data_IF_204946531384
#
_entry.id   IF_204946531384
#
_cell.length_a   1.000
_cell.length_b   1.000
_cell.length_c   1.000
_cell.angle_alpha   90.00
_cell.angle_beta   90.00
_cell.angle_gamma   90.00
#
_symmetry.space_group_name_H-M   'P 1'
#
loop_
_entity.id
_entity.type
_entity.pdbx_description
1 polymer ?
#
# COMPACT_ATOMS: atom_id res chain seq x y z
N UNK A 1 31.76 19.54 -0.45
CA UNK A 1 30.93 19.03 -1.68
C UNK A 1 31.61 18.13 -2.22
N UNK A 2 31.23 16.93 -2.66
CA UNK A 2 32.57 16.38 -3.89
C UNK A 2 32.61 16.60 -4.87
N UNK A 3 33.95 16.59 -5.76
CA UNK A 3 33.95 16.69 -7.07
C UNK A 3 33.28 16.09 -7.65
N UNK A 4 32.40 16.76 -8.74
CA UNK A 4 31.64 15.95 -10.15
C UNK A 4 32.11 15.98 -11.19
N UNK A 5 32.11 14.39 -12.16
CA UNK A 5 32.60 14.54 -13.10
C UNK A 5 31.89 14.85 -13.88
N UNK A 6 32.36 15.61 -15.20
CA UNK A 6 31.38 16.26 -16.06
C UNK A 6 31.35 15.75 -17.54
N UNK A 7 30.46 14.80 -17.86
CA UNK A 7 30.77 14.33 -19.45
C UNK A 7 29.48 15.43 -20.53
N UNK A 8 30.29 15.52 -21.63
CA UNK A 8 29.48 16.35 -22.48
C UNK A 8 29.29 16.02 -23.74
N UNK A 9 28.08 16.30 -24.36
CA UNK A 9 27.74 16.03 -25.72
C UNK A 9 27.73 14.49 -25.74
N UNK A 10 28.71 13.98 -27.26
CA UNK A 10 28.56 12.72 -27.85
C UNK A 10 28.84 10.98 -26.73
N UNK A 11 30.19 11.75 -25.74
CA UNK A 11 30.31 10.37 -24.72
C UNK A 11 29.34 10.45 -23.56
N UNK A 12 28.48 11.52 -23.24
CA UNK A 12 27.65 11.64 -21.84
C UNK A 12 26.56 10.81 -22.61
N UNK A 13 26.13 11.28 -23.82
CA UNK A 13 25.05 10.45 -24.74
C UNK A 13 25.43 9.02 -24.91
N UNK A 14 26.42 8.38 -24.92
CA UNK A 14 26.88 6.83 -25.41
C UNK A 14 26.86 6.00 -24.03
N UNK A 15 27.13 7.03 -22.86
CA UNK A 15 26.79 5.80 -21.27
C UNK A 15 25.43 5.93 -21.19
N UNK A 16 24.88 7.05 -21.05
CA UNK A 16 23.50 6.89 -21.28
C UNK A 16 22.84 5.88 -21.70
N UNK A 17 22.75 5.78 -23.25
CA UNK A 17 22.45 4.51 -23.81
C UNK A 17 22.34 3.30 -23.35
N UNK A 18 23.72 3.23 -23.67
CA UNK A 18 24.68 1.96 -22.85
C UNK A 18 23.28 1.35 -21.33
N UNK A 19 23.15 2.90 -19.93
CA UNK A 19 22.49 2.21 -19.01
C UNK A 19 21.29 1.87 -19.64
N UNK A 20 20.41 2.52 -20.22
CA UNK A 20 19.06 2.50 -20.44
C UNK A 20 18.66 0.97 -20.95
N UNK A 21 19.99 0.50 -22.16
CA UNK A 21 19.94 -0.61 -23.12
C UNK A 21 20.27 -2.12 -21.89
N UNK A 22 21.41 -1.50 -21.16
CA UNK A 22 21.68 -2.42 -19.87
C UNK A 22 20.53 -3.08 -19.06
N UNK A 23 20.02 -1.91 -18.61
CA UNK A 23 18.78 -1.79 -17.78
C UNK A 23 17.56 -2.71 -18.40
N UNK A 24 16.97 -2.35 -19.61
CA UNK A 24 16.11 -2.54 -20.40
C UNK A 24 16.04 -4.06 -20.44
N UNK A 25 17.16 -4.58 -21.23
CA UNK A 25 17.76 -6.25 -21.72
C UNK A 25 17.87 -6.97 -20.11
N UNK A 26 17.83 -6.60 -19.00
CA UNK A 26 18.22 -7.03 -17.48
C UNK A 26 16.08 -7.66 -17.16
N UNK A 27 15.72 -6.86 -17.81
CA UNK A 27 14.11 -6.41 -17.40
C UNK A 27 13.14 -7.24 -18.74
N UNK A 28 13.77 -7.18 -19.84
CA UNK A 28 12.85 -7.86 -21.20
C UNK A 28 12.58 -9.24 -20.82
N UNK A 29 13.68 -9.97 -20.22
CA UNK A 29 13.54 -11.37 -20.18
C UNK A 29 12.68 -11.90 -19.56
N UNK A 30 11.97 -11.19 -18.32
CA UNK A 30 10.49 -11.58 -17.63
C UNK A 30 9.18 -11.07 -18.31
N UNK A 31 9.27 -10.23 -19.47
CA UNK A 31 8.08 -9.76 -19.75
C UNK A 31 7.72 -10.97 -20.72
N UNK A 32 5.94 -11.04 -20.76
CA UNK A 32 4.82 -11.81 -21.05
C UNK A 32 4.83 -13.13 -20.16
N UNK A 33 4.43 -14.23 -21.23
CA UNK A 33 3.75 -15.42 -20.89
C UNK A 33 4.62 -16.15 -20.64
N UNK A 34 5.56 -15.99 -21.16
CA UNK A 34 6.91 -16.87 -21.36
C UNK A 34 8.37 -16.34 -20.77
N UNK A 35 7.61 -15.14 -20.15
CA UNK A 35 9.29 -14.34 -19.26
C UNK A 35 9.80 -15.63 -18.27
N UNK A 36 11.22 -14.99 -18.49
CA UNK A 36 12.09 -16.36 -18.07
C UNK A 36 12.27 -15.75 -16.62
N UNK A 37 13.20 -16.95 -15.54
CA UNK A 37 13.45 -16.46 -14.17
C UNK A 37 14.72 -16.01 -14.72
N UNK A 38 14.45 -14.88 -13.51
CA UNK A 38 15.96 -14.05 -13.06
C UNK A 38 16.52 -14.60 -12.01
N UNK A 39 18.01 -14.99 -11.31
CA UNK A 39 18.54 -14.98 -10.62
C UNK A 39 19.16 -13.93 -10.53
N UNK A 40 19.23 -13.20 -9.33
CA UNK A 40 19.78 -12.04 -8.28
C UNK A 40 20.39 -12.15 -6.94
N UNK A 41 21.82 -11.46 -6.53
CA UNK A 41 22.90 -11.99 -6.21
C UNK A 41 21.90 -11.19 -4.75
N UNK A 42 21.59 -11.68 -3.68
CA UNK A 42 20.65 -10.94 -2.52
C UNK A 42 21.57 -10.36 -1.61
N UNK A 43 21.88 -9.11 -1.95
CA UNK A 43 22.03 -7.98 -1.00
C UNK A 43 22.49 -8.17 0.42
N UNK A 44 21.16 -9.14 1.23
CA UNK A 44 20.92 -9.00 2.48
C UNK A 44 21.48 -10.70 2.92
N UNK A 45 22.51 -11.51 2.23
CA UNK A 45 22.56 -12.74 2.36
C UNK A 45 23.66 -12.67 1.95
N UNK A 46 24.94 -13.01 2.68
CA UNK A 46 26.14 -13.67 2.53
C UNK A 46 26.04 -15.27 1.50
N UNK A 47 26.05 -15.04 0.02
CA UNK A 47 26.14 -16.29 -0.76
C UNK A 47 23.84 -16.77 -0.72
N UNK A 48 22.97 -15.90 -0.90
CA UNK A 48 21.60 -15.38 -0.54
C UNK A 48 21.61 -15.51 -2.40
N UNK A 49 20.71 -15.88 -2.93
CA UNK A 49 19.82 -15.86 -4.28
C UNK A 49 18.49 -15.82 -4.12
N UNK A 50 18.63 -14.40 -5.29
CA UNK A 50 16.55 -14.19 -5.02
C UNK A 50 16.55 -14.78 -6.63
N UNK A 51 15.23 -15.95 -6.58
CA UNK A 51 14.61 -16.12 -7.54
C UNK A 51 13.34 -15.70 -7.78
N UNK A 52 13.44 -14.89 -9.20
CA UNK A 52 12.36 -14.20 -9.41
C UNK A 52 12.10 -14.09 -10.89
N UNK A 53 10.70 -13.78 -11.24
CA UNK A 53 10.00 -13.39 -12.47
C UNK A 53 9.44 -11.97 -12.81
N UNK A 54 9.21 -11.36 -11.28
CA UNK A 54 8.92 -10.07 -11.36
C UNK A 54 10.20 -8.68 -11.76
N UNK A 55 9.65 -8.35 -13.11
CA UNK A 55 10.21 -7.07 -13.83
C UNK A 55 10.86 -5.65 -12.36
N UNK A 56 10.05 -5.72 -11.44
CA UNK A 56 10.20 -4.76 -10.69
C UNK A 56 11.31 -5.34 -9.83
N UNK A 57 11.38 -6.46 -8.96
CA UNK A 57 12.60 -6.70 -8.38
C UNK A 57 13.65 -6.68 -8.80
N UNK A 58 13.60 -7.45 -10.11
CA UNK A 58 14.96 -7.47 -11.10
C UNK A 58 15.00 -5.78 -11.66
N UNK A 59 14.71 -4.63 -11.70
CA UNK A 59 14.80 -3.44 -12.01
C UNK A 59 15.43 -2.78 -10.79
N UNK A 60 14.76 -3.07 -9.71
CA UNK A 60 16.07 -2.57 -8.25
C UNK A 60 16.96 -3.57 -8.16
N UNK A 61 17.40 -4.44 -8.82
CA UNK A 61 18.58 -4.68 -8.22
C UNK A 61 19.72 -4.38 -9.42
N UNK A 62 18.90 -4.23 -10.61
CA UNK A 62 20.13 -3.65 -11.39
C UNK A 62 21.10 -1.96 -10.68
N UNK A 63 21.85 -2.25 -10.31
CA UNK A 63 23.48 -0.70 -10.36
C UNK A 63 24.48 -1.34 -11.04
N UNK A 64 25.09 -0.15 -11.75
CA UNK A 64 26.09 -0.34 -12.95
C UNK A 64 27.28 0.05 -12.09
N UNK A 65 28.59 0.14 -12.71
CA UNK A 65 29.52 0.11 -11.41
C UNK A 65 30.23 1.42 -12.65
N UNK A 66 29.71 2.05 -13.96
CA UNK A 66 29.96 3.20 -14.36
C UNK A 66 28.24 4.35 -13.90
N UNK A 67 28.95 5.32 -13.22
CA UNK A 67 28.41 6.26 -12.39
C UNK A 67 27.15 7.19 -13.50
N UNK A 68 27.74 7.23 -14.62
CA UNK A 68 27.17 7.85 -15.90
C UNK A 68 26.26 6.69 -16.23
N UNK A 69 26.16 5.68 -17.01
CA UNK A 69 25.31 4.50 -17.31
C UNK A 69 24.21 4.09 -16.01
N UNK A 70 24.61 4.14 -15.08
CA UNK A 70 24.20 3.96 -13.71
C UNK A 70 23.05 5.20 -12.82
N UNK A 71 23.23 6.65 -13.76
CA UNK A 71 22.14 7.81 -13.69
C UNK A 71 21.08 7.56 -14.32
N UNK A 72 21.03 6.64 -15.49
CA UNK A 72 20.31 6.37 -16.82
C UNK A 72 19.62 5.47 -16.13
N UNK A 73 19.78 4.29 -15.36
CA UNK A 73 19.41 3.17 -14.62
C UNK A 73 18.24 3.65 -12.91
N UNK A 74 18.83 4.38 -13.05
CA UNK A 74 18.36 5.30 -11.79
C UNK A 74 16.82 5.93 -12.25
N UNK A 75 16.73 6.78 -13.54
CA UNK A 75 15.53 7.43 -13.94
C UNK A 75 14.95 6.17 -14.51
N UNK A 76 15.48 5.62 -15.10
CA UNK A 76 14.39 4.33 -15.12
C UNK A 76 13.72 3.66 -14.52
N UNK A 77 14.40 3.35 -12.84
CA UNK A 77 14.03 2.87 -11.77
C UNK A 77 12.99 3.48 -11.12
N UNK A 78 12.89 4.73 -11.29
CA UNK A 78 12.07 5.79 -10.53
C UNK A 78 10.63 5.86 -11.62
N UNK A 79 10.77 5.72 -12.74
CA UNK A 79 10.15 5.42 -14.10
C UNK A 79 9.09 4.27 -13.48
N UNK A 80 9.71 3.22 -13.43
CA UNK A 80 9.32 2.07 -13.11
C UNK A 80 8.49 2.29 -11.62
N UNK A 81 8.99 2.46 -10.65
CA UNK A 81 8.50 2.69 -9.50
C UNK A 81 7.21 3.93 -9.41
N UNK A 82 7.27 4.85 -10.19
CA UNK A 82 5.81 5.40 -10.19
C UNK A 82 4.86 4.65 -10.92
N UNK A 83 5.04 4.30 -12.24
CA UNK A 83 4.09 3.40 -12.72
C UNK A 83 3.26 2.36 -11.48
N UNK A 84 4.26 1.32 -10.96
CA UNK A 84 3.73 0.62 -10.24
C UNK A 84 2.72 1.34 -8.88
N UNK A 85 3.11 2.64 -8.36
CA UNK A 85 2.45 3.26 -7.34
C UNK A 85 1.26 3.60 -8.00
N UNK A 86 1.05 3.91 -9.14
CA UNK A 86 0.11 4.80 -9.60
C UNK A 86 -0.90 3.58 -10.47
N UNK A 87 0.07 2.28 -10.78
CA UNK A 87 -1.36 1.54 -11.77
C UNK A 87 -1.34 0.07 -11.34
N UNK A 88 0.14 -0.30 -10.18
CA UNK A 88 -0.29 -1.68 -9.75
C UNK A 88 0.60 -2.39 -10.57
N UNK A 89 0.63 -2.13 -11.94
CA UNK A 89 1.28 -3.04 -12.49
C UNK A 89 2.03 -2.47 -13.47
N UNK A 90 2.71 -2.88 -14.58
CA UNK A 90 3.05 -2.38 -16.07
C UNK A 90 4.83 -1.86 -15.85
N UNK A 91 5.38 -1.92 -14.75
CA UNK A 91 6.87 -1.66 -14.62
C UNK A 91 7.93 -1.79 -15.90
N UNK A 92 7.81 -3.59 -16.13
CA UNK A 92 8.14 -3.73 -17.73
C UNK A 92 8.22 -3.53 -18.57
N UNK A 93 7.03 -3.42 -18.74
CA UNK A 93 6.46 -2.53 -19.99
C UNK A 93 7.14 -0.41 -20.28
N UNK A 94 7.13 -0.28 -19.06
CA UNK A 94 7.82 1.23 -18.65
C UNK A 94 9.02 1.29 -19.19
N UNK A 95 9.73 0.40 -18.81
CA UNK A 95 11.35 0.34 -18.89
C UNK A 95 11.65 -0.09 -20.47
N UNK A 96 10.42 -1.00 -21.14
CA UNK A 96 10.54 -0.88 -22.69
C UNK A 96 10.43 -0.28 -23.42
N UNK A 97 9.17 0.48 -23.39
CA UNK A 97 8.46 1.76 -24.05
C UNK A 97 9.75 2.58 -23.38
N UNK A 98 10.68 2.89 -22.64
CA UNK A 98 11.32 4.06 -22.25
C UNK A 98 12.42 4.11 -23.26
N UNK A 99 13.30 2.39 -23.22
CA UNK A 99 14.23 2.20 -24.11
C UNK A 99 13.87 2.06 -25.33
N UNK A 100 12.84 2.02 -25.80
CA UNK A 100 12.18 1.75 -27.75
C UNK A 100 12.45 3.38 -27.80
N UNK A 101 11.64 4.23 -27.07
CA UNK A 101 11.70 5.43 -27.33
C UNK A 101 12.76 6.64 -27.73
N UNK A 102 13.93 6.39 -26.47
CA UNK A 102 14.94 6.79 -26.33
C UNK A 102 15.49 6.34 -27.90
N UNK A 103 15.84 5.31 -28.23
CA UNK A 103 16.63 4.93 -29.18
C UNK A 103 16.03 5.13 -30.12
N UNK A 104 14.73 4.90 -30.70
CA UNK A 104 13.64 5.54 -31.70
C UNK A 104 13.88 6.59 -31.43
N UNK A 105 13.83 7.69 -31.07
CA UNK A 105 13.86 8.92 -30.95
C UNK A 105 15.27 9.61 -31.47
N UNK A 106 16.68 8.69 -31.13
CA UNK A 106 17.67 8.97 -31.25
C UNK A 106 18.30 8.97 -33.16
N UNK A 107 17.30 7.87 -33.33
CA UNK A 107 17.79 7.13 -34.71
C UNK A 107 17.21 8.03 -35.40
N UNK A 108 15.91 8.46 -35.38
CA UNK A 108 15.09 9.98 -36.38
C UNK A 108 15.54 11.39 -36.13
N UNK A 109 16.33 11.72 -34.83
CA UNK A 109 16.17 13.22 -34.78
C UNK A 109 17.89 13.51 -35.52
N UNK A 110 17.49 14.11 -36.65
CA UNK A 110 18.75 14.44 -37.58
C UNK A 110 19.45 15.86 -36.77
N UNK A 111 20.43 15.61 -37.74
CA UNK A 111 21.39 17.04 -37.01
C UNK A 111 20.43 18.66 -38.15
N UNK A 112 20.20 19.44 -37.16
CA UNK A 112 19.28 20.82 -37.65
C UNK A 112 17.75 20.69 -37.58
N UNK A 113 17.34 19.15 -36.84
CA UNK A 113 16.01 19.49 -36.11
C UNK A 113 15.81 20.02 -34.63
N UNK A 114 14.89 21.28 -35.13
CA UNK A 114 14.50 21.27 -33.68
C UNK A 114 13.73 19.98 -32.63
N UNK A 115 15.05 19.70 -31.77
CA UNK A 115 14.49 18.85 -30.58
C UNK A 115 13.24 18.81 -29.71
N UNK A 116 12.94 20.42 -29.71
CA UNK A 116 11.82 20.75 -28.66
C UNK A 116 10.60 20.44 -29.31
N UNK A 117 10.54 20.63 -30.61
CA UNK A 117 9.51 20.59 -31.65
C UNK A 117 8.85 18.84 -31.59
N UNK A 118 9.71 18.13 -31.90
CA UNK A 118 10.25 16.81 -31.98
C UNK A 118 9.30 15.84 -30.90
N UNK A 119 10.06 16.33 -29.67
CA UNK A 119 9.44 16.14 -28.32
C UNK A 119 8.14 16.63 -27.48
N UNK A 120 7.40 17.75 -28.58
CA UNK A 120 6.26 18.09 -28.55
C UNK A 120 5.01 17.32 -29.22
N UNK A 121 5.86 16.95 -30.32
CA UNK A 121 4.81 16.26 -31.46
C UNK A 121 5.01 14.64 -30.90
N UNK A 122 6.22 14.22 -30.17
CA UNK A 122 5.70 12.44 -29.55
C UNK A 122 5.02 12.92 -28.39
N UNK A 123 4.82 14.12 -27.68
CA UNK A 123 3.89 14.22 -26.57
C UNK A 123 2.08 14.01 -26.85
N UNK A 124 1.87 15.28 -28.25
CA UNK A 124 1.17 14.97 -28.63
C UNK A 124 0.50 13.51 -29.28
N UNK A 125 0.81 12.84 -29.71
CA UNK A 125 1.15 11.84 -30.83
C UNK A 125 0.47 10.92 -29.40
N UNK A 126 1.63 10.56 -28.51
CA UNK A 126 1.50 9.72 -27.23
C UNK A 126 -0.18 10.16 -26.77
N UNK A 127 -0.94 11.31 -26.60
CA UNK A 127 -2.09 11.60 -26.34
C UNK A 127 -2.73 10.86 -27.09
N UNK A 128 -3.01 10.72 -28.06
CA UNK A 128 -3.78 10.10 -29.56
C UNK A 128 -3.50 8.51 -28.92
N UNK A 129 -2.27 7.74 -28.60
CA UNK A 129 -2.53 6.60 -28.48
C UNK A 129 -3.11 6.36 -27.31
N UNK A 130 -2.69 7.10 -26.20
CA UNK A 130 -3.67 6.33 -24.85
C UNK A 130 -5.34 6.92 -25.05
N UNK A 131 -5.57 7.95 -25.94
CA UNK A 131 -6.90 7.42 -26.03
C UNK A 131 -7.89 6.61 -26.56
N UNK A 132 -6.80 6.20 -27.88
CA UNK A 132 -7.23 4.81 -28.23
C UNK A 132 -7.14 3.50 -27.10
N UNK A 133 -6.06 3.85 -26.27
CA UNK A 133 -6.33 2.70 -25.52
C UNK A 133 -6.99 2.55 -24.51
N UNK A 134 -7.80 4.37 -24.15
CA UNK A 134 -8.79 3.78 -23.50
C UNK A 134 -10.32 3.35 -23.90
N UNK A 135 -10.21 3.80 -25.66
CA UNK A 135 -11.85 3.27 -26.30
C UNK A 135 -11.33 1.77 -26.36
N UNK A 136 -10.19 1.11 -26.15
CA UNK A 136 -9.99 -0.47 -26.34
C UNK A 136 -10.05 -0.85 -24.78
N UNK A 137 -9.89 -0.17 -23.72
CA UNK A 137 -10.17 -1.40 -22.12
C UNK A 137 -11.47 -1.28 -22.19
N UNK A 138 -11.60 -2.76 -21.17
CA UNK A 138 -12.64 -3.42 -20.91
C UNK A 138 -13.16 -3.03 -19.14
N UNK A 139 -13.85 -2.74 -18.86
CA UNK A 139 -13.82 -2.95 -17.16
C UNK A 139 -14.09 -4.23 -16.92
N UNK A 140 -13.24 -4.29 -15.60
CA UNK A 140 -13.23 -6.00 -15.04
C UNK A 140 -14.41 -6.63 -14.93
N UNK A 141 -14.82 -7.67 -15.52
CA UNK A 141 -16.07 -8.30 -14.12
C UNK A 141 -15.62 -9.62 -13.42
N UNK A 142 -17.25 -9.66 -12.74
CA UNK A 142 -16.59 -10.31 -11.41
C UNK A 142 -16.58 -11.65 -12.04
N UNK A 143 -16.73 -12.05 -13.70
CA UNK A 143 -16.17 -13.61 -14.28
C UNK A 143 -14.50 -13.16 -14.76
N UNK A 144 -14.13 -12.30 -15.04
CA UNK A 144 -12.53 -12.15 -15.02
C UNK A 144 -11.89 -11.66 -14.18
N UNK A 145 -12.16 -11.85 -12.46
CA UNK A 145 -11.47 -12.07 -11.65
C UNK A 145 -10.19 -12.77 -11.56
N UNK A 146 -10.68 -13.71 -11.99
CA UNK A 146 -9.80 -15.37 -11.91
C UNK A 146 -8.29 -15.09 -12.95
N UNK A 147 -8.92 -14.51 -13.86
CA UNK A 147 -7.82 -14.31 -15.16
C UNK A 147 -7.10 -13.51 -14.90
N UNK A 148 -7.55 -12.37 -14.24
CA UNK A 148 -6.51 -11.00 -13.77
C UNK A 148 -5.69 -11.19 -12.53
N UNK A 149 -6.24 -12.41 -11.70
CA UNK A 149 -5.62 -12.63 -10.50
C UNK A 149 -4.51 -13.56 -10.57
N UNK A 150 -4.62 -14.78 -11.43
CA UNK A 150 -4.20 -16.01 -12.26
C UNK A 150 -3.20 -14.75 -12.53
N UNK A 151 -3.40 -13.96 -13.51
CA UNK A 151 -1.61 -13.56 -14.48
C UNK A 151 -1.15 -12.77 -13.47
N UNK A 152 -1.72 -11.99 -12.76
CA UNK A 152 -0.71 -11.40 -11.45
C UNK A 152 -0.37 -12.31 -10.50
N UNK A 153 -0.52 -13.28 -10.13
CA UNK A 153 -0.24 -14.48 -9.36
C UNK A 153 1.02 -15.15 -10.18
N UNK A 154 1.34 -14.82 -11.58
CA UNK A 154 2.66 -15.36 -12.32
C UNK A 154 2.03 -16.40 -13.21
N UNK A 155 0.73 -16.74 -13.45
CA UNK A 155 -0.22 -17.93 -14.03
C UNK A 155 -0.68 -19.01 -12.87
N UNK A 156 -0.08 -18.62 -11.35
CA UNK A 156 -0.37 -19.40 -10.38
C UNK A 156 -1.79 -19.95 -10.14
N UNK A 157 -2.51 -20.55 -10.53
CA UNK A 157 -4.21 -20.68 -10.57
C UNK A 157 -4.88 -20.87 -9.66
N UNK A 158 -3.62 -21.55 -8.43
CA UNK A 158 -4.58 -21.66 -7.19
C UNK A 158 -4.49 -20.58 -5.95
N UNK A 159 -3.09 -19.54 -6.47
CA UNK A 159 -3.30 -18.34 -5.72
C UNK A 159 -4.17 -17.31 -6.71
N UNK A 160 -4.33 -17.73 -7.48
CA UNK A 160 -5.49 -16.84 -8.35
C UNK A 160 -6.66 -16.85 -7.65
N UNK A 161 -7.29 -18.19 -7.86
CA UNK A 161 -8.33 -18.49 -7.05
C UNK A 161 -8.68 -17.75 -5.98
N UNK A 162 -7.63 -18.38 -4.87
CA UNK A 162 -7.79 -17.74 -3.58
C UNK A 162 -8.43 -16.19 -3.73
N UNK A 163 -7.30 -15.40 -4.49
CA UNK A 163 -7.31 -13.67 -4.64
C UNK A 163 -8.87 -13.34 -5.01
N UNK A 164 -9.36 -13.93 -6.45
CA UNK A 164 -10.61 -13.92 -6.87
C UNK A 164 -11.45 -14.76 -5.64
N UNK A 165 -11.74 -14.93 -5.17
CA UNK A 165 -12.88 -15.77 -4.02
C UNK A 165 -12.98 -14.63 -3.09
N UNK A 166 -11.88 -13.41 -2.56
CA UNK A 166 -12.09 -13.50 -1.58
C UNK A 166 -12.20 -11.85 -2.15
N UNK A 167 -11.55 -10.95 -3.48
CA UNK A 167 -12.34 -10.29 -3.96
C UNK A 167 -13.85 -9.90 -4.42
N UNK A 168 -14.64 -11.22 -4.46
CA UNK A 168 -16.24 -11.55 -4.80
C UNK A 168 -16.51 -11.43 -3.47
N UNK A 169 -16.11 -11.95 -2.45
CA UNK A 169 -16.86 -12.08 -0.64
C UNK A 169 -16.55 -10.25 -0.38
N UNK A 170 -15.02 -9.83 -0.63
CA UNK A 170 -15.03 -8.69 0.13
C UNK A 170 -15.68 -7.08 -0.79
N UNK A 171 -16.13 -7.38 -1.42
CA UNK A 171 -16.08 -6.67 -2.98
C UNK A 171 -15.58 -5.89 -3.61
N UNK A 172 -15.81 -4.55 -4.44
CA UNK A 172 -15.05 -3.66 -5.07
C UNK A 172 -14.45 -2.57 -4.28
N UNK A 173 -15.02 -2.09 -2.73
CA UNK A 173 -14.43 -1.43 -1.42
C UNK A 173 -13.62 -1.73 -0.85
N UNK A 174 -14.16 -3.62 -0.73
CA UNK A 174 -12.96 -4.27 0.12
C UNK A 174 -11.33 -3.94 0.03
N UNK A 175 -10.88 -3.80 1.07
CA UNK A 175 -9.30 -3.73 1.15
C UNK A 175 -8.63 -5.45 1.47
N UNK A 176 -7.93 -5.74 0.44
CA UNK A 176 -7.20 -7.42 0.14
C UNK A 176 -5.66 -7.04 0.61
N UNK A 177 -5.36 -7.71 1.90
CA UNK A 177 -3.58 -7.62 1.94
C UNK A 177 -3.39 -8.75 1.93
N UNK A 178 -2.01 -9.21 1.42
CA UNK A 178 -0.94 -10.48 1.52
C UNK A 178 -0.07 -10.54 2.83
N UNK A 179 -0.34 -11.07 3.27
CA UNK A 179 0.76 -11.74 4.36
C UNK A 179 1.47 -13.09 4.29
N UNK A 180 2.75 -13.00 5.07
CA UNK A 180 2.81 -14.53 5.56
C UNK A 180 2.50 -15.13 6.58
N UNK A 181 1.98 -16.26 5.85
CA UNK A 181 1.35 -17.06 6.91
C UNK A 181 2.18 -17.72 7.75
N UNK A 182 1.75 -18.08 8.93
CA UNK A 182 2.64 -18.75 10.12
C UNK A 182 2.30 -20.25 10.17
N UNK A 183 1.43 -21.01 8.89
CA UNK A 183 1.44 -22.15 8.50
C UNK A 183 2.04 -22.24 7.29
N UNK A 184 2.23 -23.67 6.85
CA UNK A 184 2.81 -24.20 5.74
C UNK A 184 1.70 -23.91 4.76
N UNK A 185 -0.08 -23.69 4.53
CA UNK A 185 -0.40 -23.25 3.99
C UNK A 185 -0.65 -22.12 3.69
N UNK A 186 -1.17 -22.18 2.29
CA UNK A 186 -1.83 -20.72 1.55
C UNK A 186 -2.82 -20.52 1.64
N UNK A 187 -3.78 -19.78 2.43
CA UNK A 187 -5.33 -19.44 2.52
C UNK A 187 -5.84 -18.09 2.90
N UNK A 188 -6.95 -18.14 3.10
CA UNK A 188 -7.55 -16.45 2.96
C UNK A 188 -8.53 -16.38 4.50
N UNK A 189 -8.38 -15.45 4.74
CA UNK A 189 -9.35 -14.84 6.02
C UNK A 189 -10.39 -13.85 5.95
N UNK A 190 -11.36 -13.50 5.85
CA UNK A 190 -12.28 -12.24 5.48
C UNK A 190 -12.75 -11.75 6.83
N UNK A 191 -12.38 -10.84 6.83
CA UNK A 191 -13.19 -10.10 8.36
C UNK A 191 -14.09 -8.76 7.96
N UNK A 192 -15.12 -8.49 8.75
CA UNK A 192 -16.56 -7.49 8.06
C UNK A 192 -15.77 -6.70 9.28
N UNK A 193 -15.77 -5.21 8.86
CA UNK A 193 -15.62 -3.95 9.39
C UNK A 193 -14.04 -3.73 9.25
N UNK A 194 -13.04 -2.61 10.37
CA UNK A 194 -12.16 -2.07 10.46
C UNK A 194 -11.31 -3.00 11.19
N UNK A 195 -10.15 -3.21 10.88
CA UNK A 195 -8.91 -3.55 12.09
C UNK A 195 -8.08 -2.37 12.64
N UNK A 196 -8.38 -2.39 13.76
CA UNK A 196 -7.31 -1.25 14.73
C UNK A 196 -5.94 -2.30 14.72
N UNK A 197 -5.14 -1.81 14.49
CA UNK A 197 -3.56 -2.36 15.44
C UNK A 197 -3.18 -1.94 16.24
N UNK A 198 -4.52 -2.08 17.56
CA UNK A 198 -4.30 -1.55 18.93
C UNK A 198 -5.38 -2.11 19.73
N UNK A 199 -4.29 -3.13 21.05
CA UNK A 199 -5.12 -3.89 22.03
C UNK A 199 -6.15 -3.15 22.96
N UNK A 200 -6.80 -3.85 23.96
CA UNK A 200 -7.30 -3.22 25.31
C UNK A 200 -6.54 -2.12 25.86
N UNK A 201 -6.80 -1.64 26.43
CA UNK A 201 -5.65 -0.76 27.62
C UNK A 201 -5.25 -1.40 29.11
N UNK A 202 -6.46 -2.38 29.48
CA UNK A 202 -6.12 -3.58 30.59
C UNK A 202 -6.88 -4.57 30.57
N UNK A 203 -6.08 -5.32 30.37
CA UNK A 203 -6.78 -6.97 30.78
C UNK A 203 -7.62 -7.51 31.81
N UNK A 204 -7.78 -6.51 32.25
CA UNK A 204 -9.27 -6.32 33.01
C UNK A 204 -10.82 -5.83 32.48
N UNK A 205 -10.89 -5.88 31.10
CA UNK A 205 -11.19 -5.46 30.18
C UNK A 205 -11.98 -7.05 29.11
N UNK A 206 -11.25 -7.73 29.30
CA UNK A 206 -11.23 -9.19 28.74
C UNK A 206 -12.54 -9.53 29.68
N UNK A 207 -13.40 -10.17 28.83
CA UNK A 207 -15.11 -10.96 28.67
C UNK A 207 -14.89 -12.45 28.46
N UNK A 208 -13.92 -12.74 27.66
CA UNK A 208 -13.67 -14.02 27.11
C UNK A 208 -12.79 -14.18 27.57
N UNK A 209 -12.32 -15.21 28.61
CA UNK A 209 -11.03 -15.40 29.57
C UNK A 209 -10.29 -16.78 28.78
N UNK A 210 -11.23 -17.26 27.79
CA UNK A 210 -10.99 -18.64 26.93
C UNK A 210 -10.11 -18.81 26.02
N UNK A 211 -10.50 -17.07 25.40
CA UNK A 211 -10.02 -17.03 24.10
C UNK A 211 -9.09 -15.41 24.26
N UNK A 212 -8.66 -14.94 25.61
CA UNK A 212 -8.12 -13.65 25.79
C UNK A 212 -8.77 -12.11 25.31
N UNK A 213 -10.16 -12.33 24.71
CA UNK A 213 -10.77 -11.56 24.10
C UNK A 213 -11.74 -10.98 25.55
N UNK A 214 -12.31 -9.41 24.64
CA UNK A 214 -13.37 -8.29 24.98
C UNK A 214 -13.84 -8.78 23.93
N UNK A 215 -14.97 -9.71 23.62
CA UNK A 215 -15.88 -9.63 22.61
C UNK A 215 -17.17 -8.72 22.65
N UNK A 216 -18.06 -7.82 22.20
CA UNK A 216 -18.76 -6.48 21.91
C UNK A 216 -20.25 -7.23 21.46
N UNK A 217 -21.39 -7.02 20.97
CA UNK A 217 -22.11 -6.84 19.85
C UNK A 217 -23.12 -5.82 20.33
N UNK A 218 -23.65 -5.38 19.45
CA UNK A 218 -24.10 -4.08 19.34
C UNK A 218 -24.09 -2.87 21.20
N UNK A 219 -22.74 -2.30 20.25
CA UNK A 219 -21.67 -1.50 21.19
C UNK A 219 -21.63 0.06 20.68
N UNK A 220 -21.69 0.60 21.52
CA UNK A 220 -21.73 2.00 21.31
C UNK A 220 -20.13 2.60 20.91
N UNK A 221 -19.51 3.80 20.24
CA UNK A 221 -18.22 3.72 20.23
C UNK A 221 -18.01 5.39 20.32
N UNK A 222 -17.31 5.48 21.14
CA UNK A 222 -16.72 6.87 21.47
C UNK A 222 -15.45 7.08 20.53
N UNK A 223 -15.34 7.95 19.96
CA UNK A 223 -14.06 8.30 19.10
C UNK A 223 -13.67 9.39 19.50
N UNK A 224 -12.39 9.69 20.17
CA UNK A 224 -11.66 10.65 20.42
C UNK A 224 -10.34 11.14 19.94
N UNK A 225 -9.76 12.28 19.48
CA UNK A 225 -8.16 11.95 19.81
C UNK A 225 -7.66 13.10 21.12
N UNK A 226 -8.65 13.49 21.99
CA UNK A 226 -8.66 14.54 23.07
C UNK A 226 -8.39 13.39 24.52
N UNK A 227 -7.50 13.47 25.31
CA UNK A 227 -6.94 12.95 26.51
C UNK A 227 -7.63 12.69 27.09
N UNK A 228 -8.58 11.69 27.29
CA UNK A 228 -9.61 11.73 28.63
C UNK A 228 -8.69 11.48 30.42
N UNK A 229 -8.38 12.44 30.79
CA UNK A 229 -7.83 12.66 31.99
C UNK A 229 -8.57 12.61 32.75
N UNK A 230 -10.08 12.45 33.29
CA UNK A 230 -10.53 12.90 34.26
C UNK A 230 -12.20 12.24 33.48
N UNK A 231 -12.89 11.45 34.64
CA UNK A 231 -13.84 10.66 34.09
C UNK A 231 -15.12 11.35 33.48
N UNK A 232 -15.33 12.84 34.70
CA UNK A 232 -16.10 13.97 34.35
C UNK A 232 -16.36 14.53 32.96
N UNK A 233 -15.39 14.38 32.28
CA UNK A 233 -14.94 14.66 30.89
C UNK A 233 -16.07 13.58 29.98
N UNK A 234 -16.16 12.68 29.80
CA UNK A 234 -17.03 11.83 29.77
C UNK A 234 -18.75 11.57 30.46
N UNK A 235 -18.95 12.32 31.41
CA UNK A 235 -20.27 11.71 32.36
C UNK A 235 -20.87 11.83 32.01
N UNK A 236 -21.30 13.01 30.89
CA UNK A 236 -22.81 12.56 30.14
C UNK A 236 -22.87 11.31 28.57
N UNK A 237 -21.63 11.20 28.50
CA UNK A 237 -21.48 9.76 27.82
C UNK A 237 -21.88 8.54 28.72
N UNK A 238 -21.47 8.52 29.42
CA UNK A 238 -21.45 7.27 30.59
C UNK A 238 -22.45 6.97 31.22
N UNK A 239 -23.27 8.24 31.56
CA UNK A 239 -24.47 7.80 32.22
C UNK A 239 -25.56 7.15 31.88
N UNK A 240 -25.88 7.70 30.50
CA UNK A 240 -27.01 6.41 29.71
C UNK A 240 -26.43 5.30 29.54
N UNK A 241 -24.68 5.29 29.19
CA UNK A 241 -24.38 4.01 28.78
C UNK A 241 -24.95 2.82 30.31
N UNK A 242 -24.47 3.58 32.07
CA UNK A 242 -24.67 3.00 33.22
C UNK A 242 -25.80 2.16 33.09
N UNK A 243 -26.73 3.23 32.86
CA UNK A 243 -28.23 3.50 32.93
C UNK A 243 -29.04 2.32 32.59
N UNK A 244 -29.05 2.41 31.33
CA UNK A 244 -29.48 1.51 30.44
C UNK A 244 -29.06 0.14 29.83
N UNK A 245 -28.04 0.09 30.69
CA UNK A 245 -26.94 -1.26 31.00
C UNK A 245 -26.02 -1.78 29.43
N UNK A 246 -26.19 -0.70 28.96
CA UNK A 246 -25.29 -0.87 27.25
C UNK A 246 -23.76 -0.88 27.57
N UNK A 247 -22.77 -1.20 26.13
CA UNK A 247 -21.83 -1.42 26.01
C UNK A 247 -21.24 -0.54 25.60
N UNK A 248 -19.83 0.12 25.93
CA UNK A 248 -18.95 0.64 25.06
C UNK A 248 -17.90 0.71 24.99
N UNK A 249 -17.69 0.95 23.51
CA UNK A 249 -15.96 0.90 23.11
C UNK A 249 -15.55 2.56 23.38
N UNK A 250 -14.59 2.80 24.28
CA UNK A 250 -13.78 3.66 23.82
C UNK A 250 -12.68 4.00 23.04
N UNK A 251 -12.30 4.71 21.64
CA UNK A 251 -11.09 4.82 20.81
C UNK A 251 -10.41 6.50 21.37
N UNK A 252 -9.58 6.38 22.54
CA UNK A 252 -8.71 7.39 22.67
C UNK A 252 -7.89 7.43 23.43
N UNK A 253 -6.94 8.55 24.00
CA UNK A 253 -5.70 8.26 24.47
C UNK A 253 -6.71 8.70 25.96
N UNK A 254 -6.40 7.54 27.10
CA UNK A 254 -6.68 7.48 28.31
C UNK A 254 -6.30 7.92 29.14
N UNK A 255 -5.44 8.54 30.35
CA UNK A 255 -4.78 8.86 31.34
C UNK A 255 -4.88 7.34 32.32
N UNK A 256 -3.92 6.81 32.85
CA UNK A 256 -3.60 5.68 33.72
C UNK A 256 -4.72 5.72 34.83
N UNK A 257 -5.09 6.77 35.52
CA UNK A 257 -5.74 6.62 36.71
C UNK A 257 -7.66 6.45 36.02
N UNK A 258 -7.94 6.84 34.68
CA UNK A 258 -8.75 6.97 34.08
C UNK A 258 -8.90 5.36 33.76
N UNK A 259 -7.98 4.65 33.61
CA UNK A 259 -8.42 3.36 32.61
C UNK A 259 -8.51 2.42 33.79
N UNK A 260 -7.44 2.68 34.96
CA UNK A 260 -7.82 1.90 36.03
C UNK A 260 -8.96 1.82 36.89
N UNK A 261 -9.65 3.04 36.47
CA UNK A 261 -11.49 3.38 37.48
C UNK A 261 -12.30 2.43 36.48
N UNK A 262 -12.28 3.18 34.79
CA UNK A 262 -13.00 1.36 34.29
C UNK A 262 -12.68 0.33 34.07
N UNK A 263 -11.79 0.11 34.50
CA UNK A 263 -11.02 -1.65 34.82
C UNK A 263 -11.96 -1.82 35.98
N UNK A 264 -11.78 -1.03 37.41
CA UNK A 264 -12.38 -1.35 38.60
C UNK A 264 -13.69 -1.34 38.29
N UNK A 265 -14.75 -0.49 38.03
CA UNK A 265 -16.09 -0.50 37.25
C UNK A 265 -16.59 -1.82 36.53
N UNK A 266 -15.72 -1.67 35.64
CA UNK A 266 -15.71 -3.25 34.78
C UNK A 266 -16.00 -4.45 35.71
N UNK A 267 -14.93 -4.61 36.85
CA UNK A 267 -14.77 -5.52 37.81
C UNK A 267 -15.70 -5.62 38.64
N UNK A 268 -16.09 -4.78 39.39
CA UNK A 268 -16.89 -4.17 40.50
C UNK A 268 -18.55 -4.12 40.03
N UNK A 269 -18.57 -3.10 39.42
CA UNK A 269 -20.35 -3.22 38.73
C UNK A 269 -20.51 -3.78 38.06
N UNK A 270 -20.13 -4.50 37.14
CA UNK A 270 -20.20 -5.47 35.71
C UNK A 270 -20.44 -4.37 34.58
N UNK A 271 -19.87 -3.32 34.48
CA UNK A 271 -19.92 -2.01 33.78
C UNK A 271 -19.50 -2.63 32.64
N UNK A 272 -19.89 -2.86 30.97
CA UNK A 272 -19.84 -3.32 29.89
C UNK A 272 -18.89 -2.20 28.98
N UNK A 273 -17.83 -2.14 29.31
CA UNK A 273 -16.86 -1.34 28.46
C UNK A 273 -15.13 -2.15 28.11
N UNK A 274 -14.84 -1.39 27.71
CA UNK A 274 -13.35 -1.43 26.51
C UNK A 274 -13.33 -0.07 26.40
N UNK A 275 -11.65 -0.08 26.10
CA UNK A 275 -10.73 1.02 26.05
C UNK A 275 -9.71 0.86 25.39
N UNK A 276 -9.89 0.99 24.56
CA UNK A 276 -8.48 1.04 23.20
C UNK A 276 -7.47 2.09 23.28
N UNK A 277 -6.24 2.32 22.86
CA UNK A 277 -5.64 3.49 21.94
C UNK A 277 -5.90 3.56 20.63
N UNK A 278 -5.34 5.26 20.06
CA UNK A 278 -6.08 5.34 19.03
C UNK A 278 -4.71 4.91 17.90
N UNK A 279 -5.17 4.77 16.72
CA UNK A 279 -4.49 3.60 15.47
C UNK A 279 -3.24 5.00 15.53
N UNK A 280 -2.29 4.88 15.10
CA UNK A 280 -0.76 5.21 14.81
C UNK A 280 -0.63 6.56 15.74
N UNK A 281 0.18 7.29 15.09
CA UNK A 281 0.40 8.99 15.93
C UNK A 281 0.41 10.03 15.15
N UNK A 282 -0.12 11.19 15.39
CA UNK A 282 -0.09 12.58 14.85
C UNK A 282 -0.80 13.06 13.86
N UNK A 283 -0.18 13.23 12.58
CA UNK A 283 -1.13 13.75 11.28
C UNK A 283 -1.80 12.26 11.13
N UNK A 284 -1.76 11.29 10.87
CA UNK A 284 -1.76 10.09 10.47
C UNK A 284 -3.09 9.26 11.70
N UNK A 285 -2.55 9.58 12.32
CA UNK A 285 -3.84 9.48 13.76
C UNK A 285 -5.04 10.25 13.54
N UNK A 286 -4.84 11.32 13.60
CA UNK A 286 -6.15 12.02 13.13
C UNK A 286 -6.88 11.50 11.91
N UNK A 287 -5.91 10.95 10.87
CA UNK A 287 -6.94 10.66 9.56
C UNK A 287 -7.42 9.79 9.90
N UNK A 288 -6.94 8.62 10.71
CA UNK A 288 -7.39 7.27 10.77
C UNK A 288 -8.72 6.93 11.56
N UNK A 289 -8.71 8.03 12.56
CA UNK A 289 -9.58 8.19 13.89
C UNK A 289 -11.24 8.69 12.95
N UNK A 290 -10.46 9.90 12.12
CA UNK A 290 -11.90 10.27 11.33
C UNK A 290 -12.20 9.44 10.34
N UNK A 291 -11.74 8.33 10.16
CA UNK A 291 -12.05 7.55 8.67
C UNK A 291 -13.05 5.97 9.86
N UNK A 292 -12.34 6.09 11.07
CA UNK A 292 -13.04 4.97 12.16
C UNK A 292 -14.54 5.65 12.30
N UNK A 293 -14.37 7.20 12.86
CA UNK A 293 -15.40 7.57 13.26
C UNK A 293 -16.73 7.87 11.71
N UNK A 294 -15.98 8.24 10.59
CA UNK A 294 -17.26 7.98 9.35
C UNK A 294 -17.68 6.62 9.20
N UNK A 295 -16.87 5.53 9.53
CA UNK A 295 -17.37 3.73 9.27
C UNK A 295 -18.17 3.13 10.32
N UNK A 296 -18.36 3.98 11.25
CA UNK A 296 -19.03 3.22 12.06
C UNK A 296 -20.53 4.29 12.60
N UNK A 297 -20.15 5.56 11.76
CA UNK A 297 -21.58 6.27 11.88
C UNK A 297 -21.42 7.14 13.26
N UNK A 298 -20.09 7.47 13.96
CA UNK A 298 -20.00 7.79 15.07
C UNK A 298 -19.65 9.94 15.27
N UNK A 299 -19.33 10.60 15.62
CA UNK A 299 -18.76 11.77 15.68
C UNK A 299 -17.81 11.78 16.58
N UNK A 300 -16.72 12.45 15.21
CA UNK A 300 -15.49 12.09 15.88
C UNK A 300 -14.84 13.65 16.94
N UNK A 301 -14.63 13.46 18.16
CA UNK A 301 -14.50 14.43 18.80
C UNK A 301 -13.00 14.46 18.84
N UNK A 302 -12.58 16.02 18.69
CA UNK A 302 -11.08 16.24 17.99
C UNK A 302 -10.62 17.88 18.46
N UNK A 303 -9.87 18.27 19.02
CA UNK A 303 -9.93 19.97 18.82
C UNK A 303 -9.62 20.80 17.59
N UNK A 304 -9.08 19.88 16.67
CA UNK A 304 -8.70 19.77 15.28
C UNK A 304 -10.39 20.41 14.26
N UNK A 305 -11.36 19.61 15.02
CA UNK A 305 -12.64 19.62 14.33
C UNK A 305 -13.45 20.40 15.12
N UNK A 306 -13.15 21.16 16.55
CA UNK A 306 -13.67 22.24 17.17
C UNK A 306 -14.39 21.51 17.94
N UNK A 307 -14.89 20.41 17.73
CA UNK A 307 -15.89 19.57 18.88
C UNK A 307 -14.87 19.05 19.97
N UNK A 308 -15.24 19.10 20.99
CA UNK A 308 -14.56 19.01 22.27
C UNK A 308 -15.92 18.61 23.63
#
# INVERSE_FOLDING_TARGET
MEPKDLFFAHEGRLKLIAGISKMAKSVKSTLGPYGNTVLIESPNHTHGITVTKDGVTVAKSVDLLDAVENLAVRMMKEAAERTATSAGDGTTTAIVLTEGLVLGGLEHIKDGMNRNEVLKHISDLSNGVIDGLKKRSKKVSTSMLLDVATISANNDREVGKIISDVYREVGKSGIVTVERSQTTETYAETTKGLKIDRGYLSPLFINDQSRDECVFEDVYILVADIEISNILQIENVLKPIITEGKKLLIVSPCHVNVVNTFAANVMKNNLKLCAIQPPSFGYKQHELMQDLAVSVGATYFSEKTGMT
#
